data_IF_787522711995
#
_entry.id   IF_787522711995
#
_cell.length_a   1.000
_cell.length_b   1.000
_cell.length_c   1.000
_cell.angle_alpha   90.00
_cell.angle_beta   90.00
_cell.angle_gamma   90.00
#
_symmetry.space_group_name_H-M   'P 1'
#
loop_
_entity.id
_entity.type
_entity.pdbx_description
1 polymer ?
#
# COMPACT_ATOMS: atom_id res chain seq x y z
N UNK A 1 11.65 -19.29 -40.82
CA UNK A 1 10.93 -17.98 -41.44
C UNK A 1 11.74 -16.93 -40.81
N UNK A 2 12.09 -16.02 -41.64
CA UNK A 2 12.90 -14.80 -41.36
C UNK A 2 11.97 -13.69 -40.80
N UNK A 3 11.98 -13.05 -40.23
CA UNK A 3 11.64 -11.79 -39.58
C UNK A 3 12.32 -10.48 -40.00
N UNK A 4 11.92 -9.95 -40.13
CA UNK A 4 12.27 -8.30 -40.12
C UNK A 4 12.30 -7.11 -39.41
N UNK A 5 12.85 -7.02 -38.73
CA UNK A 5 12.61 -6.23 -37.14
C UNK A 5 12.60 -4.54 -37.95
N UNK A 6 13.32 -4.39 -38.86
CA UNK A 6 13.36 -2.78 -38.97
C UNK A 6 12.00 -2.10 -38.85
N UNK A 7 11.28 -2.78 -39.29
CA UNK A 7 9.70 -1.82 -38.61
C UNK A 7 9.60 -2.42 -37.33
N UNK A 8 9.95 -2.97 -36.21
CA UNK A 8 9.41 -3.03 -35.13
C UNK A 8 9.54 -1.82 -34.22
N UNK A 9 8.29 -1.07 -33.76
CA UNK A 9 8.88 -0.03 -32.83
C UNK A 9 9.62 -0.80 -31.27
N UNK A 10 10.61 -0.16 -30.60
CA UNK A 10 11.32 0.31 -29.46
C UNK A 10 10.45 -1.29 -28.32
N UNK A 11 9.30 -0.84 -28.31
CA UNK A 11 8.38 -1.84 -27.26
C UNK A 11 8.27 -2.71 -27.94
N UNK A 12 8.29 -3.15 -29.08
CA UNK A 12 7.86 -4.45 -29.71
C UNK A 12 9.53 -5.49 -30.39
N UNK A 13 10.47 -4.75 -30.43
CA UNK A 13 11.78 -5.25 -30.06
C UNK A 13 12.34 -5.55 -28.48
N UNK A 14 11.62 -4.93 -28.18
CA UNK A 14 12.17 -5.03 -26.16
C UNK A 14 11.14 -6.47 -25.74
N UNK A 15 9.58 -6.43 -26.37
CA UNK A 15 9.26 -7.83 -26.42
C UNK A 15 9.27 -9.07 -26.78
N UNK A 16 10.08 -8.88 -28.29
CA UNK A 16 10.43 -9.50 -29.32
C UNK A 16 11.91 -10.21 -28.28
N UNK A 17 12.40 -9.67 -27.94
CA UNK A 17 13.67 -10.07 -27.06
C UNK A 17 13.36 -10.77 -25.92
N UNK A 18 12.36 -10.39 -24.86
CA UNK A 18 12.01 -11.25 -23.88
C UNK A 18 11.46 -12.52 -24.32
N UNK A 19 11.03 -13.10 -25.84
CA UNK A 19 9.85 -13.91 -26.14
C UNK A 19 10.65 -15.00 -26.81
N UNK A 20 11.76 -14.59 -27.76
CA UNK A 20 12.24 -15.14 -28.54
C UNK A 20 13.06 -16.25 -28.33
N UNK A 21 12.95 -17.50 -28.40
CA UNK A 21 13.67 -18.72 -28.16
C UNK A 21 15.75 -18.47 -28.92
N UNK A 22 16.43 -18.14 -28.18
CA UNK A 22 17.29 -17.88 -29.03
C UNK A 22 17.92 -19.01 -29.14
N UNK A 23 17.99 -20.67 -28.71
CA UNK A 23 18.19 -21.63 -29.07
C UNK A 23 17.83 -22.30 -29.99
N UNK A 24 16.42 -21.98 -30.09
CA UNK A 24 15.05 -22.42 -31.36
C UNK A 24 15.29 -22.08 -32.87
N UNK A 25 15.71 -20.82 -32.87
CA UNK A 25 16.10 -19.76 -33.91
C UNK A 25 17.28 -18.35 -33.57
N UNK A 26 18.31 -19.30 -33.71
CA UNK A 26 19.20 -18.50 -33.53
C UNK A 26 19.48 -17.28 -34.44
N UNK A 27 19.04 -17.48 -35.67
CA UNK A 27 19.38 -16.40 -36.87
C UNK A 27 18.69 -15.21 -36.46
N UNK A 28 17.48 -15.36 -36.25
CA UNK A 28 16.68 -14.32 -35.80
C UNK A 28 16.86 -13.65 -34.75
N UNK A 29 17.40 -13.97 -33.69
CA UNK A 29 17.92 -13.87 -32.17
C UNK A 29 19.11 -13.02 -33.03
N UNK A 30 20.26 -13.37 -33.89
CA UNK A 30 21.20 -12.65 -33.96
C UNK A 30 20.77 -11.34 -34.72
N UNK A 31 20.02 -11.51 -35.84
CA UNK A 31 18.71 -10.45 -36.48
C UNK A 31 18.31 -9.22 -35.37
N UNK A 32 17.81 -9.73 -34.48
CA UNK A 32 17.25 -8.86 -33.59
C UNK A 32 17.77 -8.05 -32.64
N UNK A 33 19.04 -8.50 -31.98
CA UNK A 33 19.90 -8.07 -31.63
C UNK A 33 20.40 -7.68 -31.84
N UNK A 34 21.14 -7.47 -33.26
CA UNK A 34 22.09 -6.46 -34.11
C UNK A 34 20.53 -5.22 -34.55
N UNK A 35 19.66 -5.67 -34.55
CA UNK A 35 18.52 -4.01 -34.84
C UNK A 35 18.12 -3.76 -33.12
N UNK A 36 18.38 -3.96 -32.01
CA UNK A 36 18.44 -3.66 -30.93
C UNK A 36 19.66 -2.99 -30.34
N UNK A 37 20.72 -2.96 -31.09
CA UNK A 37 22.42 -2.33 -30.87
C UNK A 37 22.71 -0.93 -31.99
N UNK A 38 21.66 -1.27 -33.00
CA UNK A 38 21.80 -0.41 -33.98
C UNK A 38 21.12 0.81 -33.54
N UNK A 39 19.76 0.27 -32.98
CA UNK A 39 19.02 1.82 -32.48
C UNK A 39 19.01 1.34 -30.99
N UNK A 40 20.15 1.72 -30.41
CA UNK A 40 20.52 1.65 -28.57
C UNK A 40 19.96 2.72 -27.89
N UNK A 41 20.12 4.40 -28.60
CA UNK A 41 19.65 5.56 -27.91
C UNK A 41 18.22 5.23 -27.68
N UNK A 42 17.69 5.31 -29.02
CA UNK A 42 16.31 5.16 -29.06
C UNK A 42 15.71 3.96 -27.90
N UNK A 43 16.48 2.67 -27.84
CA UNK A 43 16.06 1.58 -26.77
C UNK A 43 15.71 2.11 -25.36
N UNK A 44 17.43 2.93 -25.09
CA UNK A 44 17.80 3.15 -23.61
C UNK A 44 16.54 4.45 -23.23
N UNK A 45 16.33 5.48 -24.57
CA UNK A 45 15.36 6.49 -23.94
C UNK A 45 13.65 6.27 -23.48
N UNK A 46 13.18 4.83 -24.70
CA UNK A 46 12.08 4.16 -24.27
C UNK A 46 12.27 3.79 -22.71
N UNK A 47 12.86 3.07 -22.72
CA UNK A 47 13.15 2.01 -21.15
C UNK A 47 13.27 2.93 -20.09
N UNK A 48 13.87 4.38 -20.08
CA UNK A 48 13.92 5.43 -19.03
C UNK A 48 12.57 6.00 -19.21
N UNK A 49 11.94 6.35 -20.21
CA UNK A 49 10.61 6.28 -20.28
C UNK A 49 9.87 5.49 -19.63
N UNK A 50 9.54 4.42 -19.31
CA UNK A 50 9.40 2.69 -18.95
C UNK A 50 9.20 3.14 -17.76
N UNK A 51 10.71 3.85 -16.76
CA UNK A 51 10.62 3.42 -15.51
C UNK A 51 10.47 4.81 -15.23
N UNK A 52 10.25 6.04 -15.80
CA UNK A 52 9.83 7.21 -15.37
C UNK A 52 8.47 6.96 -15.05
N UNK A 53 7.59 6.39 -15.85
CA UNK A 53 5.99 6.09 -16.04
C UNK A 53 5.79 5.19 -14.67
N UNK A 54 6.83 4.45 -14.35
CA UNK A 54 6.59 3.92 -13.27
C UNK A 54 6.87 4.42 -11.99
N UNK A 55 7.86 5.27 -11.61
CA UNK A 55 7.91 6.14 -10.50
C UNK A 55 7.24 6.76 -10.12
N UNK A 56 6.38 7.64 -11.51
CA UNK A 56 5.06 8.42 -11.78
C UNK A 56 3.90 7.83 -10.97
N UNK A 57 3.95 6.27 -11.03
CA UNK A 57 2.35 5.67 -10.67
C UNK A 57 3.02 5.18 -9.12
N UNK A 58 4.25 4.77 -9.02
CA UNK A 58 4.61 4.63 -7.63
C UNK A 58 3.99 6.14 -6.56
N UNK A 59 4.24 7.32 -7.09
CA UNK A 59 4.24 8.37 -6.59
C UNK A 59 2.66 8.82 -6.67
N UNK A 60 1.64 8.64 -7.61
CA UNK A 60 0.66 8.51 -7.58
C UNK A 60 -0.23 7.80 -6.50
N UNK A 61 0.03 6.23 -6.28
CA UNK A 61 -0.29 5.37 -5.59
C UNK A 61 -0.07 6.54 -3.98
N UNK A 62 1.16 6.74 -3.59
CA UNK A 62 1.75 7.07 -2.54
C UNK A 62 0.73 8.83 -1.94
N UNK A 63 0.14 9.71 -3.31
CA UNK A 63 -0.44 10.26 -2.94
C UNK A 63 -2.05 10.02 -2.61
N UNK A 64 -2.41 8.70 -3.50
CA UNK A 64 -3.73 8.01 -2.87
C UNK A 64 -3.73 7.53 -1.19
N UNK A 65 -2.49 7.34 -0.93
CA UNK A 65 -3.04 6.80 0.39
C UNK A 65 -2.74 8.08 1.32
N UNK A 66 -2.71 8.80 1.05
CA UNK A 66 -2.01 10.46 1.97
C UNK A 66 -3.62 10.91 2.08
N UNK A 67 -3.98 11.23 0.92
CA UNK A 67 -5.42 11.37 0.71
C UNK A 67 -6.72 10.36 1.67
N UNK A 68 -6.26 9.25 1.87
CA UNK A 68 -7.15 8.26 2.15
C UNK A 68 -6.69 8.67 4.02
N UNK A 69 -6.02 8.70 4.38
CA UNK A 69 -5.75 8.71 5.67
C UNK A 69 -6.04 10.06 6.14
N UNK A 70 -6.18 11.56 5.12
CA UNK A 70 -6.86 12.65 5.47
C UNK A 70 -8.39 12.59 5.45
N UNK A 71 -8.94 11.57 4.77
CA UNK A 71 -10.36 11.41 4.58
C UNK A 71 -10.92 10.42 5.92
N UNK A 72 -10.31 9.56 6.33
CA UNK A 72 -10.23 8.64 7.62
C UNK A 72 -10.06 9.40 8.96
N UNK A 73 -9.60 11.00 9.03
CA UNK A 73 -9.47 11.13 9.85
C UNK A 73 -10.37 12.38 10.04
N UNK A 74 -10.87 12.85 8.98
CA UNK A 74 -12.58 14.15 8.54
C UNK A 74 -12.93 12.88 9.25
N UNK A 75 -13.38 11.65 8.73
CA UNK A 75 -14.81 10.71 9.52
C UNK A 75 -15.14 10.54 10.50
N UNK A 76 -13.39 9.76 10.70
CA UNK A 76 -13.31 9.81 12.44
C UNK A 76 -13.45 11.14 13.56
N UNK A 77 -12.83 12.55 13.12
CA UNK A 77 -13.64 13.50 13.77
C UNK A 77 -15.57 13.44 13.96
N UNK A 78 -15.69 12.94 12.55
CA UNK A 78 -17.64 13.48 12.61
C UNK A 78 -18.13 12.01 13.17
N UNK A 79 -17.65 10.71 13.50
CA UNK A 79 -17.79 9.70 14.31
C UNK A 79 -17.56 10.24 15.52
N UNK A 80 -16.34 10.80 15.86
CA UNK A 80 -16.64 11.07 17.26
C UNK A 80 -17.54 12.73 17.72
N UNK A 81 -17.81 13.64 17.32
CA UNK A 81 -18.86 14.62 16.97
C UNK A 81 -20.35 13.91 17.41
N UNK A 82 -20.42 12.69 16.10
CA UNK A 82 -21.92 12.21 16.35
C UNK A 82 -21.75 11.38 18.21
N UNK A 83 -20.74 10.93 18.35
CA UNK A 83 -20.88 9.95 19.29
C UNK A 83 -20.61 10.54 20.91
N UNK A 84 -20.19 11.61 20.87
CA UNK A 84 -19.80 12.47 22.33
C UNK A 84 -21.09 12.34 23.14
N UNK A 85 -22.06 12.04 23.04
CA UNK A 85 -23.23 12.27 24.29
C UNK A 85 -22.79 10.71 25.12
N UNK A 86 -22.47 9.66 24.59
CA UNK A 86 -22.83 8.35 24.69
C UNK A 86 -21.76 7.37 25.19
N UNK A 87 -20.32 8.35 25.01
CA UNK A 87 -19.28 7.98 25.23
C UNK A 87 -18.27 8.23 26.46
N UNK A 88 -17.66 7.13 27.26
CA UNK A 88 -16.86 7.72 28.44
C UNK A 88 -15.74 8.85 27.75
N UNK A 89 -15.28 9.23 28.37
CA UNK A 89 -14.30 10.34 28.15
C UNK A 89 -13.28 10.43 27.81
N UNK A 90 -12.70 8.96 27.86
CA UNK A 90 -11.31 8.46 27.39
C UNK A 90 -11.58 7.71 26.32
N UNK A 91 -12.76 6.91 25.92
CA UNK A 91 -12.64 6.60 24.31
C UNK A 91 -13.09 7.82 23.67
N UNK A 92 -13.87 8.94 24.02
CA UNK A 92 -13.82 9.91 23.18
C UNK A 92 -12.15 10.82 22.70
N UNK A 93 -11.38 11.05 23.79
CA UNK A 93 -10.05 11.38 23.63
C UNK A 93 -8.89 10.31 22.95
N UNK A 94 -9.29 9.07 22.96
CA UNK A 94 -8.33 7.81 22.10
C UNK A 94 -9.20 8.48 20.19
N UNK A 95 -10.20 8.35 20.22
CA UNK A 95 -11.10 8.73 19.03
C UNK A 95 -10.29 9.57 18.37
N UNK A 96 -10.36 10.88 18.99
CA UNK A 96 -9.50 12.12 18.34
C UNK A 96 -8.13 12.28 18.53
N UNK A 97 -7.41 11.48 19.55
CA UNK A 97 -6.27 11.03 18.89
C UNK A 97 -5.84 10.21 17.67
N UNK A 98 -6.66 9.12 17.24
CA UNK A 98 -6.52 8.45 16.69
C UNK A 98 -6.87 9.62 14.93
N UNK A 99 -7.72 10.52 15.57
CA UNK A 99 -8.54 11.32 13.86
C UNK A 99 -7.06 12.04 13.46
N UNK A 100 -6.53 12.23 14.74
CA UNK A 100 -5.48 13.54 14.42
C UNK A 100 -4.54 13.07 14.00
N UNK A 101 -4.04 11.70 14.73
CA UNK A 101 -2.53 10.79 13.51
C UNK A 101 -2.92 10.69 12.27
N UNK A 102 -4.04 10.14 11.89
CA UNK A 102 -4.69 9.92 10.55
C UNK A 102 -4.57 11.30 9.76
N UNK A 103 -4.97 12.35 10.09
CA UNK A 103 -4.60 13.97 9.62
C UNK A 103 -3.67 14.48 9.44
N UNK A 104 -2.27 14.16 10.43
CA UNK A 104 -0.60 14.70 10.67
C UNK A 104 -0.37 13.14 9.54
N UNK A 105 -0.88 12.24 9.64
CA UNK A 105 -0.27 11.48 8.64
C UNK A 105 -0.40 11.64 7.24
N UNK A 106 -1.59 11.82 7.22
CA UNK A 106 -1.81 11.76 5.61
C UNK A 106 -1.53 13.19 4.78
N UNK A 107 -1.59 14.46 5.82
CA UNK A 107 -0.98 15.78 5.37
C UNK A 107 1.05 15.61 5.09
N UNK A 108 1.12 14.55 5.92
CA UNK A 108 2.89 14.39 5.53
C UNK A 108 2.86 14.23 4.61
N UNK A 109 2.04 13.02 4.15
CA UNK A 109 1.99 12.19 2.65
C UNK A 109 2.18 13.53 1.21
N UNK A 110 0.97 14.05 1.70
CA UNK A 110 0.69 15.00 0.50
C UNK A 110 1.04 16.28 0.76
N UNK A 111 1.97 16.52 1.70
CA UNK A 111 3.04 17.81 1.60
C UNK A 111 4.12 17.40 1.34
N UNK A 112 4.48 16.02 1.44
CA UNK A 112 5.83 15.68 0.89
C UNK A 112 6.79 16.13 2.39
N UNK A 113 6.71 16.07 3.03
CA UNK A 113 7.32 16.03 4.54
C UNK A 113 7.94 15.26 5.04
N UNK A 114 9.23 14.83 4.09
CA UNK A 114 10.24 13.42 5.08
C UNK A 114 10.57 13.02 6.16
N UNK A 115 10.29 14.46 6.84
CA UNK A 115 11.02 15.06 8.35
C UNK A 115 9.32 13.78 8.99
N UNK A 116 8.22 14.12 8.68
CA UNK A 116 6.98 13.44 9.39
C UNK A 116 6.50 12.00 8.94
N UNK A 117 7.40 11.70 8.16
CA UNK A 117 6.71 10.33 7.34
C UNK A 117 6.57 8.63 8.62
N UNK A 118 7.51 8.81 9.42
CA UNK A 118 7.54 8.69 10.55
C UNK A 118 5.90 8.25 11.62
N UNK A 119 4.93 9.28 11.06
CA UNK A 119 3.58 9.39 11.35
C UNK A 119 2.66 8.01 10.57
N UNK A 120 3.11 8.44 9.11
CA UNK A 120 2.75 7.49 8.48
C UNK A 120 2.98 5.94 8.88
N UNK A 121 4.17 5.88 8.88
CA UNK A 121 4.51 4.31 9.69
C UNK A 121 4.02 4.08 10.55
N UNK A 122 3.63 5.02 11.60
CA UNK A 122 2.99 4.34 13.08
C UNK A 122 1.52 4.53 13.04
N UNK A 123 1.11 5.46 12.05
CA UNK A 123 -0.25 4.98 11.48
C UNK A 123 -0.47 3.70 10.82
N UNK A 124 0.02 3.45 10.03
CA UNK A 124 -0.24 2.46 9.63
C UNK A 124 -0.10 1.06 10.27
N UNK A 125 1.43 1.27 10.79
CA UNK A 125 1.84 -0.03 11.51
C UNK A 125 0.58 -0.38 13.08
N UNK A 126 -0.18 0.67 13.50
CA UNK A 126 -1.14 0.57 14.11
C UNK A 126 -2.02 -0.54 13.47
N UNK A 127 -2.55 -0.43 12.25
CA UNK A 127 -3.76 -1.00 11.61
C UNK A 127 -3.34 -2.38 11.31
N UNK A 128 -1.67 -2.60 10.76
CA UNK A 128 -1.37 -3.83 10.52
C UNK A 128 -1.73 -5.35 11.72
N UNK A 129 -1.76 -5.04 12.91
CA UNK A 129 -2.30 -5.57 13.57
C UNK A 129 -3.99 -5.44 14.79
N UNK A 130 -4.68 -6.24 14.52
CA UNK A 130 -5.89 -6.11 15.15
C UNK A 130 -5.69 -7.55 16.15
N UNK A 131 -6.16 -7.60 17.42
CA UNK A 131 -6.23 -8.69 18.47
C UNK A 131 -6.97 -8.82 19.73
N UNK A 132 -7.88 -10.06 19.69
CA UNK A 132 -8.44 -10.03 21.10
C UNK A 132 -7.69 -10.89 22.00
N UNK A 133 -7.43 -10.84 23.05
CA UNK A 133 -6.92 -11.96 23.87
C UNK A 133 -7.22 -11.54 25.26
N UNK A 134 -8.16 -12.68 25.85
CA UNK A 134 -9.01 -12.22 27.11
C UNK A 134 -9.83 -11.41 26.95
N UNK A 135 -9.69 -10.69 28.01
CA UNK A 135 -10.35 -9.20 28.51
C UNK A 135 -9.68 -8.11 27.63
N UNK A 136 -8.67 -8.52 26.89
CA UNK A 136 -8.05 -7.75 26.05
C UNK A 136 -8.76 -7.36 24.43
N UNK A 137 -8.68 -6.30 23.88
CA UNK A 137 -9.33 -6.20 22.46
C UNK A 137 -8.75 -4.64 21.99
N UNK A 138 -7.81 -4.90 21.19
CA UNK A 138 -7.50 -3.47 20.38
C UNK A 138 -7.57 -3.83 18.49
N UNK A 139 -8.19 -2.67 17.94
CA UNK A 139 -8.56 -2.93 16.79
C UNK A 139 -8.72 -1.23 16.27
N UNK A 140 -7.81 -1.58 15.43
CA UNK A 140 -7.70 -0.10 14.54
C UNK A 140 -7.83 -0.26 12.86
N UNK A 141 -8.52 -0.37 12.14
CA UNK A 141 -8.97 -0.02 10.94
C UNK A 141 -8.64 0.81 10.04
N UNK A 142 -8.42 2.03 10.55
CA UNK A 142 -8.47 2.99 9.80
C UNK A 142 -9.32 3.51 8.08
N UNK A 143 -8.73 3.24 7.30
CA UNK A 143 -9.86 3.16 6.35
C UNK A 143 -10.59 2.30 6.05
N UNK A 144 -10.69 1.33 6.44
CA UNK A 144 -11.04 -0.36 6.41
C UNK A 144 -9.63 -1.23 5.38
N UNK A 145 -9.87 -2.24 5.38
CA UNK A 145 -9.15 -3.34 5.72
C UNK A 145 -9.20 -4.43 4.76
N UNK A 146 -7.84 -5.28 4.52
CA UNK A 146 -8.69 -6.63 4.19
C UNK A 146 -7.72 -7.47 4.81
N UNK A 147 -8.42 -8.41 5.62
CA UNK A 147 -7.76 -8.92 6.59
C UNK A 147 -7.85 -10.30 6.43
N UNK A 148 -6.63 -11.09 7.08
CA UNK A 148 -6.13 -12.20 6.89
C UNK A 148 -6.40 -12.44 8.77
N UNK A 149 -8.00 -13.09 9.38
CA UNK A 149 -8.01 -13.32 10.73
C UNK A 149 -8.12 -15.20 11.40
N UNK A 150 -7.13 -15.27 12.13
CA UNK A 150 -7.15 -16.37 13.01
C UNK A 150 -7.99 -16.23 14.24
N UNK A 151 -9.23 -16.93 14.50
CA UNK A 151 -10.06 -16.73 15.72
C UNK A 151 -10.11 -18.60 16.24
N UNK A 152 -9.73 -18.47 17.44
CA UNK A 152 -9.46 -19.75 17.83
C UNK A 152 -10.90 -19.76 19.41
N UNK A 153 -11.55 -18.73 19.62
CA UNK A 153 -12.57 -18.72 20.20
C UNK A 153 -14.16 -19.18 19.92
N UNK A 154 -14.39 -18.83 18.39
CA UNK A 154 -15.19 -19.34 17.76
C UNK A 154 -15.46 -20.56 16.82
N UNK A 155 -15.94 -21.75 16.60
CA UNK A 155 -15.43 -22.87 16.56
C UNK A 155 -15.68 -23.10 15.42
N UNK A 156 -16.36 -22.35 14.49
CA UNK A 156 -16.44 -22.38 13.12
C UNK A 156 -15.20 -21.26 12.33
N UNK A 157 -14.94 -20.41 12.89
CA UNK A 157 -13.57 -19.50 12.35
C UNK A 157 -12.11 -19.67 12.88
N UNK A 158 -11.95 -21.25 12.97
CA UNK A 158 -10.84 -21.52 13.30
C UNK A 158 -9.88 -21.66 11.91
N UNK A 159 -9.95 -21.29 10.74
CA UNK A 159 -9.66 -21.30 9.66
C UNK A 159 -9.46 -19.58 9.50
N UNK A 160 -8.43 -19.46 8.57
CA UNK A 160 -7.81 -18.13 8.39
C UNK A 160 -8.90 -17.56 7.05
N UNK A 161 -9.64 -16.78 7.89
CA UNK A 161 -10.73 -15.99 7.25
C UNK A 161 -10.34 -14.38 5.99
N UNK A 162 -10.50 -14.51 5.45
CA UNK A 162 -10.68 -13.17 4.38
C UNK A 162 -12.00 -12.05 4.43
N UNK A 163 -11.46 -11.13 5.31
CA UNK A 163 -12.74 -9.67 5.67
C UNK A 163 -12.04 -8.73 4.53
N UNK A 164 -13.44 -7.77 4.36
CA UNK A 164 -13.30 -6.39 3.91
C UNK A 164 -14.28 -5.77 4.88
N UNK A 165 -13.61 -4.73 5.52
CA UNK A 165 -14.77 -3.80 6.26
C UNK A 165 -14.56 -2.53 5.71
N UNK A 166 -15.66 -1.68 5.76
CA UNK A 166 -15.38 -0.60 5.60
C UNK A 166 -16.33 0.15 6.49
N UNK A 167 -16.03 0.47 7.02
CA UNK A 167 -17.03 1.93 8.05
C UNK A 167 -17.25 1.15 9.33
N UNK A 168 -16.91 0.00 9.85
CA UNK A 168 -16.30 -0.16 11.21
C UNK A 168 -15.75 1.36 12.64
N UNK A 169 -15.97 0.52 13.61
CA UNK A 169 -15.52 1.46 14.65
C UNK A 169 -13.64 1.86 14.03
N UNK A 170 -13.43 3.12 13.79
CA UNK A 170 -12.13 3.25 13.05
C UNK A 170 -11.21 2.77 14.23
N UNK A 171 -11.13 2.88 15.49
CA UNK A 171 -10.39 2.31 16.65
C UNK A 171 -11.49 1.77 17.56
N UNK A 172 -11.08 0.77 18.07
CA UNK A 172 -11.69 0.28 19.24
C UNK A 172 -11.02 -0.16 20.41
N UNK A 173 -10.81 0.05 21.45
CA UNK A 173 -9.77 -0.24 22.61
C UNK A 173 -10.40 -0.61 23.91
N UNK A 174 -10.54 -1.99 24.03
CA UNK A 174 -11.51 -2.58 25.63
C UNK A 174 -10.67 -3.45 26.37
N UNK A 175 -10.58 -2.61 27.47
CA UNK A 175 -10.08 -4.08 29.12
C UNK A 175 -11.58 -4.66 29.65
N UNK A 176 -11.91 -5.78 29.77
CA UNK A 176 -13.26 -6.65 30.39
C UNK A 176 -12.70 -8.17 30.56
N UNK A 177 -13.98 -8.35 30.76
CA UNK A 177 -14.35 -9.82 31.07
C UNK A 177 -14.81 -10.82 30.39
N UNK A 178 -14.94 -9.89 28.80
CA UNK A 178 -14.89 -11.23 28.22
C UNK A 178 -13.78 -11.78 26.97
N UNK A 179 -13.72 -12.95 26.71
CA UNK A 179 -12.97 -14.00 26.18
C UNK A 179 -12.94 -13.53 25.11
N UNK A 180 -11.93 -12.82 24.73
CA UNK A 180 -11.50 -12.21 22.96
C UNK A 180 -10.38 -13.67 22.98
N UNK A 181 -10.35 -14.06 21.88
CA UNK A 181 -9.47 -14.87 21.15
C UNK A 181 -9.22 -14.74 19.79
N UNK A 182 -8.52 -13.71 19.01
CA UNK A 182 -8.65 -13.40 17.72
C UNK A 182 -7.10 -12.83 17.70
N UNK A 183 -6.55 -13.21 16.33
CA UNK A 183 -5.19 -12.00 15.84
C UNK A 183 -5.38 -12.27 14.20
N UNK A 184 -5.44 -11.19 13.87
CA UNK A 184 -5.82 -10.13 12.39
C UNK A 184 -4.70 -9.48 12.30
N UNK A 185 -4.65 -10.12 10.74
CA UNK A 185 -3.16 -8.64 9.93
C UNK A 185 -4.53 -8.07 8.56
N UNK A 186 -3.84 -7.14 8.83
CA UNK A 186 -4.42 -5.85 7.66
C UNK A 186 -3.13 -6.05 6.39
N UNK A 187 -3.52 -6.97 5.43
CA UNK A 187 -2.71 -6.85 4.00
C UNK A 187 -2.82 -5.68 3.39
N UNK A 188 -4.23 -4.82 3.42
CA UNK A 188 -4.21 -3.60 3.13
C UNK A 188 -2.72 -2.70 3.51
N UNK A 189 -3.51 -2.28 4.91
CA UNK A 189 -2.56 -2.12 5.98
C UNK A 189 -0.38 -2.33 5.57
N UNK A 190 -0.26 -3.39 5.41
CA UNK A 190 1.33 -4.09 4.76
C UNK A 190 1.29 -3.40 3.45
N UNK A 191 0.49 -3.60 2.54
CA UNK A 191 0.54 -3.15 0.93
C UNK A 191 1.31 -1.60 0.97
N UNK A 192 -0.26 -0.59 2.05
CA UNK A 192 0.52 0.59 1.98
C UNK A 192 1.77 0.85 2.43
N UNK A 193 2.37 0.11 3.62
CA UNK A 193 3.85 0.33 4.11
C UNK A 193 4.92 -0.10 2.51
N UNK A 194 4.43 -1.12 2.31
CA UNK A 194 5.46 -1.21 1.19
C UNK A 194 5.21 -0.33 0.23
N UNK A 195 4.25 0.16 -0.27
CA UNK A 195 4.29 1.79 -1.25
C UNK A 195 5.57 2.58 -0.80
N UNK A 196 4.73 3.26 0.35
CA UNK A 196 5.92 4.07 1.15
C UNK A 196 7.18 4.10 1.19
N UNK A 197 7.11 2.95 1.39
CA UNK A 197 8.59 2.50 1.78
C UNK A 197 9.33 2.10 0.44
N UNK A 198 8.82 2.01 -0.66
CA UNK A 198 9.55 1.89 -2.03
C UNK A 198 9.39 3.39 -2.57
N UNK A 199 8.49 4.06 -2.56
CA UNK A 199 9.08 5.52 -2.67
C UNK A 199 9.72 6.47 -2.42
N UNK A 200 10.04 5.94 -0.65
CA UNK A 200 10.71 6.97 0.08
C UNK A 200 12.38 6.65 -0.01
N UNK A 201 12.81 4.79 -0.06
CA UNK A 201 13.75 4.59 -0.85
C UNK A 201 14.56 5.12 -1.91
N UNK A 202 13.43 5.24 -2.59
CA UNK A 202 13.90 5.76 -3.95
C UNK A 202 14.34 7.19 -4.08
N UNK A 203 13.54 8.03 -2.98
CA UNK A 203 13.68 9.46 -2.83
C UNK A 203 15.28 9.86 -2.36
N UNK A 204 15.60 9.14 -0.85
CA UNK A 204 16.95 8.80 -0.24
C UNK A 204 17.97 8.66 -1.08
N UNK A 205 17.62 7.47 -1.99
CA UNK A 205 18.80 7.73 -3.25
C UNK A 205 19.03 9.11 -4.48
N UNK A 206 17.37 9.57 -4.83
CA UNK A 206 17.76 10.52 -5.49
C UNK A 206 17.02 11.89 -4.86
N UNK A 207 17.25 12.80 -4.20
CA UNK A 207 16.74 13.79 -3.92
C UNK A 207 16.30 14.75 -4.24
N UNK A 208 16.20 14.63 -5.74
CA UNK A 208 15.33 15.43 -6.63
C UNK A 208 14.41 15.08 -7.31
N UNK A 209 13.72 14.25 -6.79
CA UNK A 209 12.83 13.20 -7.37
C UNK A 209 11.52 13.69 -6.53
#
# INVERSE_FOLDING_TARGET
MYVDYSKYSPKSLIEALSTIDGDAYPENYKSLIAEISSRREEIEMYEASLEQKKAERWESYFSFIGYCQLATGVLAIVGCVLSVYNQLLLDAAFGFGIAALNIAAGYSIVKRECKYFFLSYLNLGLQVCSFGIGGFYFNYYGLGGVFLTYDWVLPVYNFLEFGFSIGGNIASFSMGSDSNGFIQLDVLAILCLLIIYKVMTKRNINPRL
#
